data_IF_912092330538
#
_entry.id   IF_912092330538
#
_cell.length_a   1.000
_cell.length_b   1.000
_cell.length_c   1.000
_cell.angle_alpha   90.00
_cell.angle_beta   90.00
_cell.angle_gamma   90.00
#
_symmetry.space_group_name_H-M   'P 1'
#
loop_
_entity.id
_entity.type
_entity.pdbx_description
1 polymer ?
2 branched ?
3 non-polymer ?
4 water ?
#
# COMPACT_ATOMS: atom_id res chain seq x y z
N UNK A 1 -12.12 11.27 8.54
CA UNK A 1 -11.81 10.09 9.42
C UNK A 1 -10.52 10.41 10.20
N UNK A 2 -10.47 10.12 11.50
CA UNK A 2 -9.30 10.38 12.30
C UNK A 2 -8.96 9.16 13.14
N UNK A 3 -7.70 9.01 13.50
CA UNK A 3 -7.24 8.07 14.51
C UNK A 3 -6.29 8.74 15.44
N UNK A 4 -6.00 8.07 16.57
CA UNK A 4 -4.94 8.46 17.45
C UNK A 4 -4.34 7.26 18.19
N UNK A 5 -3.20 7.48 18.86
CA UNK A 5 -2.42 6.44 19.52
C UNK A 5 -2.21 6.97 20.93
N UNK A 6 -2.61 6.19 21.91
CA UNK A 6 -2.54 6.53 23.36
C UNK A 6 -3.03 7.90 23.67
N UNK A 7 -4.14 8.30 23.08
CA UNK A 7 -4.68 9.63 23.32
C UNK A 7 -3.83 10.78 22.80
N UNK A 8 -2.96 10.57 21.79
CA UNK A 8 -2.17 11.68 21.22
C UNK A 8 -3.02 12.42 20.22
N UNK A 9 -2.37 13.30 19.47
CA UNK A 9 -3.10 14.15 18.53
C UNK A 9 -3.56 13.33 17.29
N UNK A 10 -4.53 13.92 16.59
CA UNK A 10 -5.32 13.17 15.65
C UNK A 10 -4.47 12.96 14.36
N UNK A 11 -4.78 11.91 13.61
CA UNK A 11 -3.93 11.43 12.50
C UNK A 11 -4.89 11.22 11.37
N UNK A 12 -4.55 11.68 10.19
CA UNK A 12 -5.42 11.60 9.03
C UNK A 12 -4.90 10.62 7.97
N UNK A 13 -3.65 10.24 8.06
CA UNK A 13 -2.92 9.40 7.09
C UNK A 13 -1.44 9.22 7.55
N UNK A 14 -0.67 8.37 6.86
CA UNK A 14 0.75 8.34 7.04
C UNK A 14 1.15 7.24 8.00
N UNK A 15 2.44 7.21 8.32
CA UNK A 15 3.06 6.23 9.22
C UNK A 15 3.15 6.75 10.62
N UNK A 16 2.79 5.91 11.59
CA UNK A 16 2.85 6.25 13.01
C UNK A 16 3.47 5.05 13.76
N UNK A 17 4.37 5.34 14.70
CA UNK A 17 5.00 4.32 15.55
C UNK A 17 4.07 4.01 16.74
N UNK A 18 3.89 2.74 17.09
CA UNK A 18 2.96 2.32 18.18
C UNK A 18 3.80 1.46 19.13
N UNK A 19 4.04 2.02 20.32
CA UNK A 19 4.90 1.41 21.37
C UNK A 19 4.09 0.50 22.30
N UNK A 20 4.50 -0.76 22.43
CA UNK A 20 3.78 -1.77 23.22
C UNK A 20 4.76 -2.32 24.27
N UNK A 21 4.28 -2.67 25.46
CA UNK A 21 5.08 -3.45 26.41
C UNK A 21 4.79 -4.90 26.24
N UNK A 22 5.80 -5.74 26.17
CA UNK A 22 5.59 -7.16 25.94
C UNK A 22 6.17 -7.93 27.10
N UNK A 23 5.77 -9.19 27.22
CA UNK A 23 6.34 -10.12 28.25
C UNK A 23 7.83 -10.30 27.97
N UNK A 24 8.70 -10.04 28.95
CA UNK A 24 10.14 -10.06 28.63
C UNK A 24 10.78 -11.44 28.39
N UNK A 25 10.08 -12.51 28.78
CA UNK A 25 10.52 -13.91 28.59
C UNK A 25 9.40 -14.71 27.93
N UNK A 26 9.68 -15.41 26.82
CA UNK A 26 8.79 -16.40 26.16
C UNK A 26 9.50 -17.82 26.03
N UNK A 27 8.74 -18.95 25.91
CA UNK A 27 9.28 -20.34 25.74
C UNK A 27 9.04 -20.85 24.31
N UNK A 28 9.81 -21.85 23.84
CA UNK A 28 9.57 -22.40 22.47
C UNK A 28 8.11 -22.86 22.26
N UNK A 29 7.58 -22.63 21.05
CA UNK A 29 6.15 -22.90 20.77
C UNK A 29 5.11 -22.02 21.48
N UNK A 30 5.50 -21.19 22.44
CA UNK A 30 4.56 -20.33 23.15
C UNK A 30 4.24 -19.11 22.29
N UNK A 31 3.05 -18.61 22.46
CA UNK A 31 2.59 -17.59 21.60
C UNK A 31 2.58 -16.20 22.24
N UNK A 32 3.22 -15.25 21.58
CA UNK A 32 3.29 -13.87 22.05
C UNK A 32 2.12 -13.03 21.48
N UNK A 33 1.38 -12.31 22.34
CA UNK A 33 0.20 -11.52 21.91
C UNK A 33 0.45 -10.03 22.02
N UNK A 34 0.14 -9.32 20.96
CA UNK A 34 0.20 -7.91 20.96
C UNK A 34 -1.23 -7.35 20.75
N UNK A 35 -1.83 -6.75 21.78
CA UNK A 35 -3.20 -6.23 21.67
C UNK A 35 -3.18 -4.74 21.31
N UNK A 36 -3.42 -4.48 20.04
CA UNK A 36 -3.40 -3.10 19.56
C UNK A 36 -4.65 -2.33 19.86
N UNK A 37 -5.74 -2.99 20.19
CA UNK A 37 -6.99 -2.32 20.63
C UNK A 37 -6.84 -1.41 21.88
N UNK A 38 -5.79 -1.64 22.67
CA UNK A 38 -5.48 -0.75 23.79
C UNK A 38 -4.86 0.56 23.37
N UNK A 39 -4.28 0.65 22.17
CA UNK A 39 -3.46 1.75 21.74
C UNK A 39 -4.04 2.64 20.68
N UNK A 40 -4.67 2.06 19.69
CA UNK A 40 -5.11 2.79 18.55
C UNK A 40 -6.65 2.88 18.60
N UNK A 41 -7.18 4.07 18.37
CA UNK A 41 -8.62 4.34 18.27
C UNK A 41 -8.89 5.20 17.02
N UNK A 42 -10.09 5.12 16.40
CA UNK A 42 -10.48 5.89 15.25
C UNK A 42 -11.91 6.32 15.35
N UNK A 43 -12.27 7.40 14.66
CA UNK A 43 -13.63 7.85 14.68
C UNK A 43 -14.02 8.59 13.38
N UNK A 44 -15.33 8.68 13.15
CA UNK A 44 -15.92 9.44 12.07
C UNK A 44 -15.86 10.88 12.48
N UNK A 45 -15.41 11.75 11.60
CA UNK A 45 -15.29 13.18 11.92
C UNK A 45 -16.63 13.92 11.91
N UNK A 46 -17.70 13.41 11.33
CA UNK A 46 -19.01 14.11 11.41
C UNK A 46 -20.04 13.46 12.38
N UNK A 47 -20.04 12.11 12.48
CA UNK A 47 -21.06 11.43 13.26
C UNK A 47 -22.37 11.23 12.49
N UNK A 48 -23.29 10.51 13.15
CA UNK A 48 -24.56 10.18 12.60
C UNK A 48 -24.58 9.34 11.34
N UNK A 49 -23.50 8.68 10.96
CA UNK A 49 -23.52 7.77 9.77
C UNK A 49 -23.84 8.54 8.48
N UNK A 50 -23.51 9.82 8.45
CA UNK A 50 -23.82 10.68 7.35
C UNK A 50 -22.82 10.38 6.21
N UNK A 51 -21.53 10.37 6.54
CA UNK A 51 -20.49 10.02 5.56
C UNK A 51 -19.69 8.90 6.17
N UNK A 52 -20.15 7.65 6.02
CA UNK A 52 -19.63 6.55 6.81
C UNK A 52 -18.22 6.13 6.28
N UNK A 53 -17.29 5.85 7.20
CA UNK A 53 -15.96 5.42 6.90
C UNK A 53 -15.88 3.92 6.90
N UNK A 54 -15.16 3.38 5.93
CA UNK A 54 -14.97 1.96 5.75
C UNK A 54 -13.45 1.66 5.81
N UNK A 55 -13.03 0.86 6.79
CA UNK A 55 -11.66 0.57 6.97
C UNK A 55 -11.34 -0.92 6.91
N UNK A 56 -10.21 -1.27 6.31
CA UNK A 56 -9.73 -2.66 6.33
C UNK A 56 -8.20 -2.64 6.38
N UNK A 57 -7.63 -3.80 6.71
CA UNK A 57 -6.17 -4.00 6.64
C UNK A 57 -5.81 -4.60 5.24
N UNK A 58 -4.56 -4.34 4.84
CA UNK A 58 -4.14 -4.49 3.49
C UNK A 58 -3.05 -5.60 3.32
N UNK A 59 -3.28 -6.39 2.29
CA UNK A 59 -2.33 -7.29 1.60
C UNK A 59 -0.92 -6.75 1.57
N UNK A 60 -0.03 -7.58 2.06
CA UNK A 60 1.35 -7.21 2.21
C UNK A 60 1.80 -6.72 3.56
N UNK A 61 0.88 -6.43 4.50
CA UNK A 61 1.25 -6.11 5.89
C UNK A 61 2.04 -7.32 6.37
N UNK A 62 3.15 -7.05 6.99
CA UNK A 62 4.13 -8.09 7.29
C UNK A 62 4.98 -7.74 8.55
N UNK A 63 5.64 -8.78 9.05
CA UNK A 63 6.79 -8.66 9.96
C UNK A 63 7.93 -7.88 9.31
N UNK A 64 8.71 -7.18 10.11
CA UNK A 64 9.80 -6.38 9.62
C UNK A 64 11.09 -6.99 10.07
N UNK A 65 12.12 -6.91 9.22
CA UNK A 65 13.56 -7.17 9.64
C UNK A 65 14.06 -8.60 9.85
N UNK A 67 12.33 -10.25 11.49
CA UNK A 67 11.37 -11.25 11.95
C UNK A 67 10.53 -11.87 10.86
N UNK A 68 11.02 -11.83 9.63
CA UNK A 68 10.30 -12.39 8.45
C UNK A 68 10.14 -13.91 8.48
N UNK A 69 11.01 -14.62 9.20
CA UNK A 69 10.86 -16.06 9.36
C UNK A 69 9.80 -16.40 10.39
N UNK A 70 9.17 -15.41 11.02
CA UNK A 70 8.26 -15.75 12.10
C UNK A 70 6.87 -16.11 11.57
N UNK A 71 6.19 -16.98 12.30
CA UNK A 71 4.79 -17.35 12.01
C UNK A 71 3.89 -16.37 12.75
N UNK A 72 2.74 -16.13 12.18
CA UNK A 72 1.80 -15.33 12.87
C UNK A 72 0.42 -15.34 12.34
N UNK A 73 -0.42 -14.78 13.18
CA UNK A 73 -1.81 -14.59 12.94
C UNK A 73 -2.16 -13.18 13.30
N UNK A 74 -3.19 -12.68 12.65
CA UNK A 74 -3.70 -11.37 12.95
C UNK A 74 -5.20 -11.49 13.17
N UNK A 75 -5.67 -11.08 14.33
CA UNK A 75 -7.12 -11.02 14.64
C UNK A 75 -7.61 -9.63 14.22
N UNK A 76 -8.59 -9.56 13.35
CA UNK A 76 -9.12 -8.28 12.90
C UNK A 76 -10.64 -8.45 12.81
N UNK A 77 -11.34 -7.68 13.66
CA UNK A 77 -12.78 -7.53 13.62
C UNK A 77 -13.45 -8.84 13.66
N UNK A 78 -13.03 -9.68 14.60
CA UNK A 78 -13.55 -11.02 14.86
C UNK A 78 -13.07 -12.11 13.95
N UNK A 79 -12.08 -11.92 13.07
CA UNK A 79 -11.61 -12.98 12.18
C UNK A 79 -10.09 -13.09 12.32
N UNK A 80 -9.57 -14.30 12.23
CA UNK A 80 -8.17 -14.61 12.27
C UNK A 80 -7.64 -14.82 10.86
N UNK A 81 -6.58 -14.10 10.48
CA UNK A 81 -6.00 -14.25 9.20
C UNK A 81 -4.56 -14.67 9.41
N UNK A 82 -4.03 -15.53 8.53
CA UNK A 82 -2.57 -15.75 8.59
C UNK A 82 -1.86 -14.41 8.41
N UNK A 83 -0.73 -14.26 9.09
CA UNK A 83 0.12 -13.09 9.00
C UNK A 83 1.56 -13.59 8.67
N UNK A 84 2.22 -13.01 7.65
CA UNK A 84 1.77 -11.79 6.86
C UNK A 84 0.55 -11.88 5.95
N UNK A 85 -0.14 -10.75 5.80
CA UNK A 85 -1.46 -10.77 5.11
C UNK A 85 -1.23 -10.99 3.65
N UNK A 86 -1.81 -12.05 3.10
CA UNK A 86 -1.66 -12.33 1.66
C UNK A 86 -2.94 -11.86 0.91
N UNK A 87 -3.90 -11.27 1.64
CA UNK A 87 -5.16 -10.69 1.12
C UNK A 87 -5.57 -9.50 2.00
N UNK A 88 -6.51 -8.71 1.56
CA UNK A 88 -7.13 -7.71 2.39
C UNK A 88 -8.06 -8.36 3.41
N UNK A 89 -8.28 -7.68 4.55
CA UNK A 89 -9.25 -8.18 5.57
C UNK A 89 -10.67 -7.68 5.32
N UNK A 90 -11.62 -8.19 6.10
CA UNK A 90 -12.98 -7.72 6.08
C UNK A 90 -13.02 -6.17 6.52
N UNK A 91 -14.12 -5.51 6.21
CA UNK A 91 -14.24 -4.07 6.34
C UNK A 91 -14.98 -3.75 7.65
N UNK A 92 -14.48 -2.78 8.36
CA UNK A 92 -15.13 -2.25 9.57
C UNK A 92 -15.72 -0.89 9.20
N UNK A 93 -16.98 -0.70 9.54
CA UNK A 93 -17.69 0.56 9.21
C UNK A 93 -17.69 1.47 10.43
N UNK A 94 -17.30 2.75 10.28
CA UNK A 94 -17.23 3.69 11.38
C UNK A 94 -18.02 4.94 11.00
N UNK A 95 -19.13 5.16 11.75
CA UNK A 95 -20.04 6.26 11.47
C UNK A 95 -20.26 7.20 12.59
N UNK A 96 -19.73 6.88 13.76
CA UNK A 96 -19.93 7.75 14.93
C UNK A 96 -18.67 8.59 15.23
N UNK A 97 -18.87 9.75 15.87
CA UNK A 97 -17.84 10.62 16.35
C UNK A 97 -17.45 10.24 17.78
N UNK A 98 -17.08 9.00 17.97
CA UNK A 98 -16.82 8.33 19.24
C UNK A 98 -15.58 7.49 18.94
N UNK A 99 -14.55 7.63 19.74
CA UNK A 99 -13.39 6.84 19.30
C UNK A 99 -13.55 5.32 19.51
N UNK A 100 -13.42 4.54 18.44
CA UNK A 100 -13.60 3.12 18.51
C UNK A 100 -12.22 2.53 18.55
N UNK A 101 -11.89 1.77 19.63
CA UNK A 101 -10.62 0.98 19.58
C UNK A 101 -10.54 0.10 18.34
N UNK A 102 -9.41 0.08 17.62
CA UNK A 102 -9.32 -0.84 16.49
C UNK A 102 -9.26 -2.28 17.03
N UNK A 103 -10.09 -3.18 16.48
CA UNK A 103 -10.22 -4.53 17.04
C UNK A 103 -9.18 -5.40 16.38
N UNK A 104 -7.96 -5.25 16.87
CA UNK A 104 -6.78 -5.74 16.18
C UNK A 104 -5.80 -6.35 17.20
N UNK A 105 -5.44 -7.62 17.04
CA UNK A 105 -4.41 -8.27 17.86
C UNK A 105 -3.48 -9.01 16.92
N UNK A 106 -2.23 -9.11 17.29
CA UNK A 106 -1.18 -9.79 16.49
C UNK A 106 -0.60 -10.92 17.34
N UNK A 107 -0.65 -12.14 16.83
CA UNK A 107 -0.10 -13.33 17.49
C UNK A 107 1.17 -13.75 16.82
N UNK A 108 2.23 -13.88 17.58
CA UNK A 108 3.58 -14.15 17.02
C UNK A 108 4.16 -15.40 17.61
N UNK A 109 4.57 -16.31 16.74
CA UNK A 109 5.38 -17.46 17.14
C UNK A 109 6.78 -17.32 16.55
N UNK A 110 7.79 -17.25 17.42
CA UNK A 110 9.15 -17.10 16.88
C UNK A 110 9.71 -18.42 16.32
N UNK A 111 10.51 -18.35 15.24
CA UNK A 111 11.27 -19.54 14.79
C UNK A 111 12.42 -19.15 13.83
N UNK A 116 17.59 -17.18 22.64
CA UNK A 116 18.20 -15.83 22.89
C UNK A 116 17.21 -14.68 22.64
N UNK A 117 17.70 -13.51 22.26
CA UNK A 117 16.79 -12.36 22.00
C UNK A 117 15.93 -12.64 20.80
N UNK A 118 14.63 -12.56 20.99
CA UNK A 118 13.65 -12.80 19.92
C UNK A 118 13.11 -11.47 19.31
N UNK A 119 12.87 -10.48 20.17
CA UNK A 119 12.46 -9.13 19.79
C UNK A 119 13.38 -8.15 20.50
N UNK A 120 14.01 -7.25 19.74
CA UNK A 120 14.83 -6.14 20.32
C UNK A 120 14.00 -4.89 20.62
N UNK A 121 14.23 -4.28 21.76
CA UNK A 121 13.53 -3.06 22.15
C UNK A 121 13.80 -2.03 21.05
N UNK A 122 12.77 -1.34 20.57
CA UNK A 122 12.95 -0.22 19.72
C UNK A 122 13.03 -0.52 18.24
N UNK A 123 13.03 -1.80 17.86
CA UNK A 123 13.05 -2.19 16.46
C UNK A 123 11.58 -2.36 16.02
N UNK A 124 11.33 -2.01 14.78
CA UNK A 124 10.02 -2.26 14.22
C UNK A 124 9.82 -3.75 14.08
N UNK A 125 8.74 -4.26 14.64
CA UNK A 125 8.42 -5.69 14.60
C UNK A 125 7.47 -6.05 13.44
N UNK A 126 6.52 -5.15 13.17
CA UNK A 126 5.53 -5.37 12.13
C UNK A 126 5.10 -4.02 11.51
N UNK A 127 4.71 -4.06 10.24
CA UNK A 127 4.19 -2.88 9.56
C UNK A 127 2.82 -3.22 9.06
N UNK A 128 1.83 -2.57 9.65
CA UNK A 128 0.46 -2.87 9.35
C UNK A 128 -0.19 -1.79 8.52
N UNK A 129 -0.51 -2.13 7.28
CA UNK A 129 -1.18 -1.19 6.35
C UNK A 129 -2.71 -1.23 6.51
N UNK A 130 -3.29 -0.07 6.79
CA UNK A 130 -4.72 0.10 6.92
C UNK A 130 -5.23 1.10 5.85
N UNK A 131 -6.37 0.81 5.27
CA UNK A 131 -6.96 1.66 4.24
C UNK A 131 -8.34 2.14 4.70
N UNK A 132 -8.63 3.40 4.38
CA UNK A 132 -9.86 4.02 4.64
C UNK A 132 -10.40 4.60 3.36
N UNK A 133 -11.69 4.44 3.12
CA UNK A 133 -12.42 5.22 2.16
C UNK A 133 -13.86 5.44 2.77
N UNK A 134 -14.46 6.56 2.47
CA UNK A 134 -15.77 6.88 3.01
C UNK A 134 -16.83 6.66 1.92
N UNK A 135 -17.95 7.37 2.00
CA UNK A 135 -19.15 7.07 1.25
C UNK A 135 -19.47 8.18 0.19
N UNK A 136 -19.32 9.47 0.55
CA UNK A 136 -19.69 10.60 -0.31
C UNK A 136 -18.54 11.04 -1.21
N UNK A 137 -18.88 11.61 -2.35
CA UNK A 137 -17.87 12.08 -3.35
C UNK A 137 -16.96 10.95 -3.78
N UNK A 138 -15.69 11.21 -3.82
CA UNK A 138 -14.69 10.18 -4.13
C UNK A 138 -14.41 9.27 -2.93
N UNK A 139 -14.94 9.59 -1.76
CA UNK A 139 -14.62 8.85 -0.54
C UNK A 139 -13.35 9.27 0.16
N UNK A 140 -12.56 10.20 -0.42
CA UNK A 140 -11.26 10.65 0.09
C UNK A 140 -10.40 9.53 0.75
N UNK A 141 -9.99 8.55 -0.06
CA UNK A 141 -9.20 7.47 0.47
C UNK A 141 -7.91 7.89 1.14
N UNK A 142 -7.55 7.22 2.24
CA UNK A 142 -6.32 7.51 2.98
C UNK A 142 -5.62 6.23 3.33
N UNK A 143 -4.30 6.25 3.42
CA UNK A 143 -3.56 5.07 3.80
C UNK A 143 -2.85 5.43 5.13
N UNK A 144 -2.86 4.49 6.06
CA UNK A 144 -2.20 4.53 7.36
C UNK A 144 -1.24 3.36 7.45
N UNK A 145 -0.05 3.56 8.06
CA UNK A 145 0.85 2.44 8.39
C UNK A 145 1.16 2.56 9.85
N UNK A 146 0.91 1.47 10.58
CA UNK A 146 1.16 1.38 11.96
C UNK A 146 2.43 0.56 12.09
N UNK A 147 3.50 1.20 12.53
CA UNK A 147 4.78 0.51 12.86
C UNK A 147 4.75 0.07 14.28
N UNK A 148 4.66 -1.24 14.50
CA UNK A 148 4.55 -1.76 15.81
C UNK A 148 5.98 -1.94 16.42
N UNK A 149 6.21 -1.43 17.61
CA UNK A 149 7.54 -1.38 18.21
C UNK A 149 7.44 -1.75 19.69
N UNK A 150 8.33 -2.63 20.17
CA UNK A 150 8.33 -3.01 21.61
C UNK A 150 9.18 -2.06 22.39
N UNK A 151 8.70 -1.63 23.55
CA UNK A 151 9.50 -0.88 24.55
C UNK A 151 10.63 -1.70 25.25
N UNK A 152 10.55 -3.03 25.22
CA UNK A 152 11.54 -3.89 25.85
C UNK A 152 11.92 -5.11 25.00
N UNK A 153 13.12 -5.65 25.19
CA UNK A 153 13.45 -6.88 24.52
C UNK A 153 12.68 -8.05 25.13
N UNK A 154 12.53 -9.06 24.30
CA UNK A 154 11.83 -10.29 24.62
C UNK A 154 12.87 -11.37 24.27
N UNK A 155 13.05 -12.27 25.23
CA UNK A 155 14.11 -13.30 25.24
C UNK A 155 13.45 -14.67 25.36
N UNK A 156 14.06 -15.65 24.74
CA UNK A 156 13.70 -17.05 24.92
C UNK A 156 14.91 -17.86 25.39
N UNK A 157 14.89 -18.43 26.63
CA UNK A 157 15.98 -19.33 27.16
C UNK A 157 16.70 -20.31 26.19
N UNK B 1 11.24 -14.36 -8.00
CA UNK B 1 10.55 -13.40 -8.94
C UNK B 1 11.41 -12.16 -9.08
N UNK B 2 11.58 -11.66 -10.34
CA UNK B 2 12.37 -10.46 -10.52
C UNK B 2 11.61 -9.49 -11.39
N UNK B 3 11.90 -8.22 -11.22
CA UNK B 3 11.49 -7.16 -12.20
C UNK B 3 12.68 -6.29 -12.53
N UNK B 4 12.51 -5.45 -13.54
CA UNK B 4 13.42 -4.38 -13.83
C UNK B 4 12.73 -3.19 -14.48
N UNK B 5 13.45 -2.09 -14.55
CA UNK B 5 12.93 -0.85 -15.07
C UNK B 5 13.93 -0.37 -16.15
N UNK B 6 13.44 -0.11 -17.37
CA UNK B 6 14.24 0.27 -18.51
C UNK B 6 15.45 -0.65 -18.69
N UNK B 7 15.27 -1.96 -18.57
CA UNK B 7 16.37 -2.90 -18.82
C UNK B 7 17.49 -2.88 -17.80
N UNK B 8 17.31 -2.29 -16.63
CA UNK B 8 18.35 -2.18 -15.60
C UNK B 8 18.47 -3.45 -14.77
N UNK B 9 19.16 -3.35 -13.63
CA UNK B 9 19.41 -4.51 -12.79
C UNK B 9 18.14 -5.01 -12.02
N UNK B 10 18.19 -6.26 -11.60
CA UNK B 10 17.03 -6.96 -11.23
C UNK B 10 16.59 -6.51 -9.79
N UNK B 11 15.29 -6.61 -9.52
CA UNK B 11 14.62 -6.01 -8.28
C UNK B 11 13.79 -7.12 -7.70
N UNK B 12 13.98 -7.44 -6.42
CA UNK B 12 13.30 -8.47 -5.74
C UNK B 12 12.18 -7.98 -4.79
N UNK B 13 12.18 -6.71 -4.45
CA UNK B 13 11.22 -6.07 -3.53
C UNK B 13 11.52 -4.53 -3.43
N UNK B 14 10.67 -3.75 -2.74
CA UNK B 14 11.05 -2.41 -2.33
C UNK B 14 10.54 -1.38 -3.30
N UNK B 15 11.01 -0.16 -3.14
CA UNK B 15 10.54 1.02 -3.95
C UNK B 15 11.52 1.38 -5.00
N UNK B 16 11.02 1.65 -6.19
CA UNK B 16 11.81 1.98 -7.31
C UNK B 16 11.14 3.17 -8.07
N UNK B 17 11.95 4.12 -8.51
CA UNK B 17 11.49 5.26 -9.31
C UNK B 17 11.34 4.81 -10.74
N UNK B 18 10.26 5.21 -11.38
CA UNK B 18 10.03 4.92 -12.78
C UNK B 18 9.85 6.26 -13.54
N UNK B 19 10.84 6.57 -14.37
CA UNK B 19 10.88 7.84 -15.13
C UNK B 19 10.08 7.71 -16.37
N UNK B 20 9.07 8.59 -16.61
CA UNK B 20 8.24 8.59 -17.82
C UNK B 20 8.20 9.92 -18.56
N UNK B 21 8.03 9.88 -19.88
CA UNK B 21 7.85 11.12 -20.66
C UNK B 21 6.40 11.42 -20.77
N UNK B 22 5.99 12.64 -20.47
CA UNK B 22 4.59 13.01 -20.53
C UNK B 22 4.44 14.12 -21.52
N UNK B 23 3.22 14.30 -21.98
CA UNK B 23 2.86 15.31 -23.00
C UNK B 23 3.20 16.66 -22.37
N UNK B 24 4.09 17.45 -23.00
CA UNK B 24 4.54 18.68 -22.27
C UNK B 24 3.50 19.83 -22.13
N UNK B 25 2.41 19.77 -22.88
CA UNK B 25 1.36 20.79 -22.92
C UNK B 25 0.04 20.06 -22.87
N UNK B 26 -0.75 20.32 -21.85
CA UNK B 26 -2.09 19.79 -21.75
C UNK B 26 -3.05 20.97 -21.65
N UNK B 27 -4.22 20.71 -22.14
CA UNK B 27 -5.28 21.71 -22.12
C UNK B 27 -6.31 21.29 -21.09
N UNK B 28 -7.12 22.25 -20.62
CA UNK B 28 -8.21 21.87 -19.71
C UNK B 28 -9.14 20.74 -20.28
N UNK B 29 -9.61 19.85 -19.42
CA UNK B 29 -10.33 18.64 -19.84
C UNK B 29 -9.59 17.55 -20.63
N UNK B 30 -8.36 17.80 -21.03
CA UNK B 30 -7.60 16.81 -21.76
C UNK B 30 -6.98 15.80 -20.74
N UNK B 31 -6.75 14.58 -21.18
CA UNK B 31 -6.20 13.58 -20.32
C UNK B 31 -4.88 12.92 -20.79
N UNK B 32 -4.03 12.62 -19.82
CA UNK B 32 -2.74 11.99 -20.05
C UNK B 32 -2.82 10.50 -19.91
N UNK B 33 -2.11 9.84 -20.80
CA UNK B 33 -1.85 8.40 -20.71
C UNK B 33 -0.41 8.14 -20.33
N UNK B 34 -0.19 7.30 -19.31
CA UNK B 34 1.12 6.84 -18.93
C UNK B 34 1.19 5.33 -19.15
N UNK B 35 1.90 4.91 -20.18
CA UNK B 35 1.98 3.49 -20.51
C UNK B 35 3.19 2.90 -19.78
N UNK B 36 2.93 2.21 -18.67
CA UNK B 36 4.02 1.63 -17.88
C UNK B 36 4.55 0.32 -18.44
N UNK B 37 3.82 -0.32 -19.34
CA UNK B 37 4.35 -1.47 -20.05
C UNK B 37 5.69 -1.20 -20.81
N UNK B 38 5.95 0.09 -21.13
CA UNK B 38 7.19 0.51 -21.82
C UNK B 38 8.36 0.66 -20.88
N UNK B 39 8.17 0.56 -19.55
CA UNK B 39 9.23 0.68 -18.56
C UNK B 39 9.50 -0.51 -17.64
N UNK B 40 8.47 -1.20 -17.19
CA UNK B 40 8.61 -2.23 -16.23
C UNK B 40 8.33 -3.62 -16.84
N UNK B 41 9.21 -4.60 -16.55
CA UNK B 41 9.12 -5.97 -17.02
C UNK B 41 9.43 -6.90 -15.87
N UNK B 42 8.86 -8.10 -15.82
CA UNK B 42 9.06 -9.04 -14.69
C UNK B 42 9.20 -10.44 -15.24
N UNK B 43 9.83 -11.32 -14.49
CA UNK B 43 9.99 -12.66 -14.92
C UNK B 43 10.10 -13.66 -13.76
N UNK B 44 9.84 -14.91 -14.07
CA UNK B 44 10.04 -15.99 -13.14
C UNK B 44 11.52 -16.31 -13.13
N UNK B 45 12.07 -16.49 -11.93
CA UNK B 45 13.49 -16.82 -11.81
C UNK B 45 13.91 -18.30 -12.18
N UNK B 46 12.97 -19.25 -12.24
CA UNK B 46 13.30 -20.58 -12.65
C UNK B 46 12.90 -20.84 -14.09
N UNK B 47 11.72 -20.38 -14.49
CA UNK B 47 11.12 -20.78 -15.79
C UNK B 47 10.40 -22.12 -15.73
N UNK B 48 9.79 -22.43 -16.86
CA UNK B 48 9.04 -23.68 -17.01
C UNK B 48 7.81 -23.82 -16.11
N UNK B 49 7.25 -22.73 -15.56
CA UNK B 49 5.99 -22.81 -14.83
C UNK B 49 6.13 -23.86 -13.69
N UNK B 50 7.30 -23.87 -13.06
CA UNK B 50 7.61 -24.78 -11.95
C UNK B 50 7.15 -24.19 -10.60
N UNK B 51 7.54 -22.96 -10.34
CA UNK B 51 7.09 -22.25 -9.14
C UNK B 51 6.51 -20.96 -9.62
N UNK B 52 5.25 -20.99 -9.99
CA UNK B 52 4.66 -19.92 -10.72
C UNK B 52 4.40 -18.70 -9.80
N UNK B 53 4.68 -17.50 -10.33
CA UNK B 53 4.49 -16.26 -9.61
C UNK B 53 3.14 -15.64 -9.90
N UNK B 54 2.52 -15.06 -8.87
CA UNK B 54 1.19 -14.45 -8.99
C UNK B 54 1.30 -13.03 -8.48
N UNK B 55 1.05 -12.07 -9.34
CA UNK B 55 1.16 -10.69 -8.99
C UNK B 55 -0.18 -9.90 -9.20
N UNK B 56 -0.44 -8.97 -8.30
CA UNK B 56 -1.52 -8.05 -8.46
C UNK B 56 -1.13 -6.68 -7.92
N UNK B 57 -1.96 -5.67 -8.27
CA UNK B 57 -1.79 -4.34 -7.72
C UNK B 57 -2.73 -4.19 -6.50
N UNK B 58 -2.34 -3.28 -5.62
CA UNK B 58 -2.89 -3.23 -4.25
C UNK B 58 -3.71 -1.91 -3.97
N UNK B 59 -4.85 -2.16 -3.36
CA UNK B 59 -5.69 -1.20 -2.68
C UNK B 59 -4.88 -0.12 -2.04
N UNK B 60 -5.25 1.12 -2.40
CA UNK B 60 -4.58 2.24 -1.84
C UNK B 60 -3.55 2.85 -2.73
N UNK B 61 -3.18 2.18 -3.82
CA UNK B 61 -2.36 2.84 -4.87
C UNK B 61 -3.07 4.12 -5.34
N UNK B 62 -2.30 5.19 -5.45
CA UNK B 62 -2.91 6.54 -5.58
C UNK B 62 -1.95 7.50 -6.27
N UNK B 63 -2.51 8.61 -6.73
CA UNK B 63 -1.71 9.84 -7.06
C UNK B 63 -0.94 10.38 -5.85
N UNK B 64 0.16 11.08 -6.07
CA UNK B 64 0.96 11.65 -5.00
C UNK B 64 0.90 13.16 -5.08
N UNK B 66 -0.18 16.26 -4.00
CA UNK B 66 -0.23 17.35 -4.94
C UNK B 66 -1.14 17.06 -6.18
N UNK B 67 -1.10 15.85 -6.79
CA UNK B 67 -2.12 15.45 -7.78
C UNK B 67 -3.26 14.66 -7.17
N UNK B 68 -3.46 14.83 -5.85
CA UNK B 68 -4.41 14.07 -5.06
C UNK B 68 -5.82 14.34 -5.49
N UNK B 69 -6.11 15.51 -6.06
CA UNK B 69 -7.48 15.81 -6.54
C UNK B 69 -7.76 15.26 -7.90
N UNK B 70 -6.78 14.60 -8.53
CA UNK B 70 -7.00 14.22 -9.94
C UNK B 70 -7.88 12.94 -10.06
N UNK B 71 -8.58 12.81 -11.18
CA UNK B 71 -9.39 11.62 -11.50
C UNK B 71 -8.51 10.67 -12.31
N UNK B 72 -8.86 9.41 -12.28
CA UNK B 72 -8.15 8.49 -13.08
C UNK B 72 -8.72 7.13 -13.20
N UNK B 73 -8.06 6.36 -14.06
CA UNK B 73 -8.30 4.98 -14.32
C UNK B 73 -6.96 4.29 -14.42
N UNK B 74 -6.98 3.02 -14.14
CA UNK B 74 -5.79 2.22 -14.23
C UNK B 74 -6.13 0.93 -14.99
N UNK B 75 -5.50 0.71 -16.13
CA UNK B 75 -5.67 -0.50 -16.87
C UNK B 75 -4.68 -1.54 -16.33
N UNK B 76 -5.14 -2.72 -15.96
CA UNK B 76 -4.27 -3.78 -15.52
C UNK B 76 -4.84 -5.13 -16.00
N UNK B 77 -4.07 -5.76 -16.86
CA UNK B 77 -4.29 -7.15 -17.25
C UNK B 77 -5.75 -7.47 -17.51
N UNK B 78 -6.26 -6.73 -18.46
CA UNK B 78 -7.57 -6.94 -19.13
C UNK B 78 -8.69 -6.24 -18.42
N UNK B 79 -8.46 -5.46 -17.34
CA UNK B 79 -9.54 -4.73 -16.66
C UNK B 79 -9.05 -3.29 -16.48
N UNK B 80 -9.96 -2.34 -16.61
CA UNK B 80 -9.76 -0.93 -16.33
C UNK B 80 -10.49 -0.60 -14.99
N UNK B 81 -9.76 -0.22 -13.94
CA UNK B 81 -10.27 0.01 -12.60
C UNK B 81 -10.27 1.49 -12.41
N UNK B 82 -11.25 2.04 -11.64
CA UNK B 82 -11.05 3.42 -11.15
C UNK B 82 -9.73 3.57 -10.37
N UNK B 83 -9.14 4.78 -10.48
CA UNK B 83 -7.88 5.07 -9.80
C UNK B 83 -8.10 6.39 -9.08
N UNK B 84 -7.69 6.53 -7.82
CA UNK B 84 -6.98 5.51 -7.01
C UNK B 84 -7.68 4.19 -6.72
N UNK B 85 -6.88 3.16 -6.52
CA UNK B 85 -7.41 1.80 -6.38
C UNK B 85 -8.10 1.69 -5.05
N UNK B 86 -9.37 1.26 -5.08
CA UNK B 86 -10.13 1.02 -3.87
C UNK B 86 -10.31 -0.50 -3.62
N UNK B 87 -9.70 -1.31 -4.45
CA UNK B 87 -9.65 -2.77 -4.31
C UNK B 87 -8.32 -3.28 -4.85
N UNK B 88 -7.93 -4.50 -4.52
CA UNK B 88 -6.86 -5.20 -5.18
C UNK B 88 -7.31 -5.63 -6.58
N UNK B 89 -6.37 -5.67 -7.53
CA UNK B 89 -6.71 -6.00 -8.92
C UNK B 89 -6.73 -7.49 -9.12
N UNK B 90 -7.12 -7.92 -10.31
CA UNK B 90 -6.99 -9.32 -10.69
C UNK B 90 -5.48 -9.73 -10.72
N UNK B 91 -5.22 -11.00 -10.76
CA UNK B 91 -3.88 -11.53 -10.61
C UNK B 91 -3.33 -11.88 -12.04
N UNK B 92 -2.07 -11.59 -12.29
CA UNK B 92 -1.33 -12.00 -13.43
C UNK B 92 -0.32 -13.09 -13.01
N UNK B 93 -0.26 -14.15 -13.78
CA UNK B 93 0.57 -15.32 -13.44
C UNK B 93 1.81 -15.32 -14.32
N UNK B 94 3.01 -15.47 -13.72
CA UNK B 94 4.29 -15.35 -14.44
C UNK B 94 5.19 -16.59 -14.10
N UNK B 95 5.48 -17.36 -15.15
CA UNK B 95 6.13 -18.67 -15.04
C UNK B 95 7.30 -18.82 -15.95
N UNK B 96 7.49 -17.91 -16.92
CA UNK B 96 8.63 -18.02 -17.90
C UNK B 96 9.80 -17.15 -17.43
N UNK B 97 11.00 -17.51 -17.79
CA UNK B 97 12.20 -16.70 -17.51
C UNK B 97 12.37 -15.52 -18.52
N UNK B 98 11.80 -15.66 -19.69
CA UNK B 98 11.65 -14.50 -20.63
C UNK B 98 10.83 -13.32 -20.02
N UNK B 99 11.43 -12.10 -19.89
CA UNK B 99 10.73 -10.92 -19.23
C UNK B 99 9.36 -10.62 -19.89
N UNK B 100 8.33 -10.36 -19.07
CA UNK B 100 7.08 -9.93 -19.55
C UNK B 100 6.89 -8.43 -19.17
N UNK B 101 6.67 -7.55 -20.16
CA UNK B 101 6.17 -6.16 -19.86
C UNK B 101 4.91 -6.17 -19.01
N UNK B 102 4.85 -5.40 -17.94
CA UNK B 102 3.66 -5.38 -17.14
C UNK B 102 2.55 -4.72 -18.01
N UNK B 103 1.36 -5.32 -18.09
CA UNK B 103 0.24 -4.81 -18.85
C UNK B 103 -0.54 -3.72 -18.02
N UNK B 104 0.05 -2.55 -17.95
CA UNK B 104 -0.31 -1.54 -16.98
C UNK B 104 -0.28 -0.16 -17.62
N UNK B 105 -1.39 0.55 -17.63
CA UNK B 105 -1.46 1.92 -18.13
C UNK B 105 -2.28 2.76 -17.14
N UNK B 106 -1.94 4.02 -17.00
CA UNK B 106 -2.55 4.92 -16.05
C UNK B 106 -3.14 6.09 -16.88
N UNK B 107 -4.44 6.32 -16.75
CA UNK B 107 -5.12 7.43 -17.39
C UNK B 107 -5.37 8.50 -16.38
N UNK B 108 -4.97 9.72 -16.66
CA UNK B 108 -5.05 10.85 -15.70
C UNK B 108 -5.86 12.00 -16.29
N UNK B 109 -6.94 12.44 -15.61
CA UNK B 109 -7.66 13.67 -15.94
C UNK B 109 -7.37 14.71 -14.86
N UNK B 110 -6.73 15.79 -15.25
CA UNK B 110 -6.42 16.81 -14.25
C UNK B 110 -7.68 17.62 -13.85
N UNK B 111 -7.79 17.93 -12.55
CA UNK B 111 -8.87 18.66 -11.87
C UNK B 111 -8.15 19.75 -10.98
N UNK B 112 -8.39 21.04 -11.23
CA UNK B 112 -7.73 22.16 -10.52
C UNK B 112 -7.20 23.25 -11.44
N UNK B 113 -5.91 23.15 -11.80
CA UNK B 113 -5.14 24.25 -12.42
C UNK B 113 -4.91 25.32 -11.35
N UNK B 115 -3.41 26.95 -14.32
CA UNK B 115 -2.45 27.32 -15.39
C UNK B 115 -0.93 27.42 -15.09
N UNK B 116 -0.07 27.44 -16.12
CA UNK B 116 1.36 27.35 -15.91
C UNK B 116 1.76 25.87 -15.59
N UNK B 117 2.84 25.67 -14.86
CA UNK B 117 3.34 24.34 -14.61
C UNK B 117 2.41 23.56 -13.70
N UNK B 118 1.99 22.39 -14.16
CA UNK B 118 1.07 21.50 -13.43
C UNK B 118 1.82 20.32 -12.84
N UNK B 119 2.77 19.77 -13.61
CA UNK B 119 3.61 18.66 -13.15
C UNK B 119 5.04 19.10 -13.38
N UNK B 120 5.79 19.06 -12.30
CA UNK B 120 7.23 19.28 -12.36
C UNK B 120 8.05 18.08 -12.76
N UNK B 121 9.10 18.30 -13.56
CA UNK B 121 10.10 17.28 -13.84
C UNK B 121 10.74 16.83 -12.52
N UNK B 122 10.71 15.53 -12.22
CA UNK B 122 11.27 14.99 -11.03
C UNK B 122 10.30 14.76 -9.90
N UNK B 123 9.04 15.14 -10.03
CA UNK B 123 8.01 15.02 -8.96
C UNK B 123 7.39 13.64 -9.06
N UNK B 124 7.21 12.94 -7.96
CA UNK B 124 6.41 11.70 -7.92
C UNK B 124 4.97 12.04 -8.24
N UNK B 125 4.41 11.42 -9.29
CA UNK B 125 3.01 11.65 -9.73
C UNK B 125 2.04 10.55 -9.20
N UNK B 126 2.53 9.32 -8.99
CA UNK B 126 1.71 8.22 -8.53
C UNK B 126 2.57 7.21 -7.81
N UNK B 127 1.98 6.54 -6.82
CA UNK B 127 2.63 5.43 -6.09
C UNK B 127 1.80 4.18 -6.26
N UNK B 128 2.36 3.24 -7.04
CA UNK B 128 1.66 2.02 -7.35
C UNK B 128 2.24 0.86 -6.53
N UNK B 129 1.42 0.31 -5.66
CA UNK B 129 1.79 -0.87 -4.87
C UNK B 129 1.44 -2.22 -5.60
N UNK B 130 2.43 -3.09 -5.71
CA UNK B 130 2.31 -4.41 -6.36
C UNK B 130 2.70 -5.49 -5.38
N UNK B 131 1.95 -6.59 -5.32
CA UNK B 131 2.23 -7.69 -4.43
C UNK B 131 2.51 -8.93 -5.26
N UNK B 132 3.50 -9.73 -4.82
CA UNK B 132 3.85 -10.99 -5.43
C UNK B 132 3.73 -12.05 -4.39
N UNK B 133 3.17 -13.23 -4.76
CA UNK B 133 3.36 -14.48 -4.02
C UNK B 133 3.43 -15.62 -5.02
N UNK B 134 4.22 -16.66 -4.73
CA UNK B 134 4.42 -17.75 -5.68
C UNK B 134 3.58 -18.91 -5.25
N UNK B 135 3.94 -20.13 -5.66
CA UNK B 135 3.10 -21.29 -5.58
C UNK B 135 3.61 -22.26 -4.50
N UNK B 136 4.91 -22.51 -4.46
CA UNK B 136 5.53 -23.52 -3.52
C UNK B 136 5.85 -22.94 -2.17
N UNK B 137 5.83 -23.80 -1.14
CA UNK B 137 6.16 -23.41 0.27
C UNK B 137 5.22 -22.29 0.75
N UNK B 138 5.77 -21.29 1.37
CA UNK B 138 5.01 -20.11 1.77
C UNK B 138 4.74 -19.18 0.61
N UNK B 139 5.35 -19.42 -0.55
CA UNK B 139 5.16 -18.48 -1.68
C UNK B 139 6.07 -17.26 -1.65
N UNK B 140 6.85 -17.05 -0.56
CA UNK B 140 7.80 -15.92 -0.38
C UNK B 140 7.24 -14.57 -0.88
N UNK B 141 6.15 -14.11 -0.24
CA UNK B 141 5.56 -12.90 -0.65
C UNK B 141 6.54 -11.71 -0.64
N UNK B 142 6.39 -10.79 -1.58
CA UNK B 142 7.18 -9.62 -1.65
C UNK B 142 6.33 -8.41 -2.02
N UNK B 143 6.72 -7.22 -1.60
CA UNK B 143 5.96 -6.01 -1.93
C UNK B 143 6.91 -5.18 -2.79
N UNK B 144 6.37 -4.56 -3.83
CA UNK B 144 7.03 -3.58 -4.68
C UNK B 144 6.25 -2.28 -4.70
N UNK B 145 6.90 -1.12 -4.73
CA UNK B 145 6.22 0.15 -5.00
C UNK B 145 6.95 0.80 -6.16
N UNK B 146 6.17 1.17 -7.14
CA UNK B 146 6.67 1.87 -8.29
C UNK B 146 6.29 3.32 -8.11
N UNK B 147 7.28 4.16 -7.88
CA UNK B 147 7.07 5.63 -7.88
C UNK B 147 7.18 6.22 -9.24
N UNK B 148 6.07 6.67 -9.76
CA UNK B 148 6.05 7.14 -11.11
C UNK B 148 6.49 8.62 -11.09
N UNK B 149 7.48 8.98 -11.89
CA UNK B 149 8.09 10.33 -11.92
C UNK B 149 8.19 10.86 -13.36
N UNK B 150 7.80 12.11 -13.60
CA UNK B 150 7.95 12.68 -14.95
C UNK B 150 9.36 13.13 -15.22
N UNK B 151 9.88 12.81 -16.40
CA UNK B 151 11.12 13.41 -16.93
C UNK B 151 11.02 14.88 -17.27
N UNK B 152 9.84 15.41 -17.51
CA UNK B 152 9.66 16.78 -18.04
C UNK B 152 8.49 17.51 -17.38
N UNK B 153 8.57 18.84 -17.37
CA UNK B 153 7.45 19.77 -17.08
C UNK B 153 6.25 19.49 -17.93
N UNK B 154 5.06 19.61 -17.35
CA UNK B 154 3.80 19.58 -18.04
C UNK B 154 3.17 20.88 -17.64
N UNK B 155 2.72 21.59 -18.63
CA UNK B 155 2.23 22.95 -18.52
C UNK B 155 0.80 22.93 -19.04
N UNK B 156 -0.03 23.76 -18.47
CA UNK B 156 -1.33 24.05 -19.00
C UNK B 156 -1.38 25.55 -19.22
N UNK B 157 -1.27 26.01 -20.48
CA UNK B 157 -1.36 27.45 -20.78
C UNK B 157 -2.56 28.15 -20.09
N UNK B 158 -2.27 29.27 -19.41
CA UNK B 158 -3.30 30.16 -18.86
C UNK B 158 -4.01 30.84 -20.01
N UNK B 159 -3.28 31.41 -20.98
CA UNK B 159 -3.92 32.02 -22.18
C UNK B 159 -3.45 31.32 -23.47
N UNK B 160 -4.32 31.36 -24.49
CA UNK B 160 -4.11 30.65 -25.78
C UNK B 160 -4.14 31.61 -27.02
N UNK B 161 -4.28 32.92 -26.81
CA UNK B 161 -4.38 33.87 -27.93
C UNK B 161 -3.55 35.10 -27.66
N UNK B 162 -3.13 35.82 -28.71
CA UNK B 162 -2.33 37.07 -28.56
C UNK B 162 -3.12 38.09 -27.66
N UNK B 163 -4.40 38.35 -27.94
CA UNK B 163 -5.28 39.16 -27.05
C UNK B 163 -6.29 38.27 -26.25
N UNK B 164 -6.58 38.60 -25.00
CA UNK B 164 -7.37 37.71 -24.07
C UNK B 164 -7.99 38.42 -22.85
X LIG C 1 -12.20 18.28 8.76
X LIG C 1 -13.05 18.41 7.61
X LIG C 1 -14.38 18.39 8.09
X LIG C 1 -12.89 17.21 6.65
X LIG C 1 -13.82 17.29 5.54
X LIG C 1 -13.18 15.87 7.36
X LIG C 1 -12.90 14.69 6.53
X LIG C 1 -12.34 15.82 8.62
X LIG C 1 -10.98 15.63 8.20
X LIG C 1 -12.48 17.07 9.50
X LIG C 1 -11.60 16.98 10.75
X LIG C 1 -12.02 18.05 11.62
X LIG C 1 -13.47 17.40 4.28
X LIG C 1 -12.28 17.41 3.98
X LIG C 1 -14.63 17.46 3.29
X LIG C 2 -13.85 13.83 6.16
X LIG C 2 -13.45 13.01 4.92
X LIG C 2 -14.57 12.08 4.55
X LIG C 2 -15.08 11.24 5.72
X LIG C 2 -15.59 12.20 6.82
X LIG C 2 -16.07 11.46 8.07
X LIG C 2 -13.23 13.98 3.88
X LIG C 2 -14.10 11.27 3.50
X LIG C 2 -14.04 10.39 6.23
X LIG C 2 -14.55 13.09 7.21
X LIG C 2 -14.99 10.91 8.80
X LIG D 1 17.39 -17.36 -6.65
X LIG D 1 16.92 -18.43 -5.84
X LIG D 1 16.84 -19.57 -6.73
X LIG D 1 15.58 -18.00 -5.17
X LIG D 1 14.94 -19.13 -4.54
X LIG D 1 14.59 -17.55 -6.27
X LIG D 1 13.31 -17.11 -5.75
X LIG D 1 15.18 -16.43 -7.08
X LIG D 1 15.31 -15.33 -6.17
X LIG D 1 16.50 -16.80 -7.66
X LIG D 1 17.08 -15.52 -8.21
X LIG D 1 18.32 -15.89 -8.84
X LIG D 1 14.60 -19.21 -3.27
X LIG D 1 14.87 -18.38 -2.43
X LIG D 1 13.78 -20.44 -3.02
X LIG D 2 12.19 -17.77 -6.00
X LIG D 2 11.15 -17.33 -4.98
X LIG D 2 9.80 -17.96 -5.28
X LIG D 2 9.45 -17.67 -6.72
X LIG D 2 10.57 -18.22 -7.70
X LIG D 2 10.25 -18.01 -9.20
X LIG D 2 11.66 -17.71 -3.69
X LIG D 2 8.87 -17.52 -4.26
X LIG D 2 9.17 -16.28 -6.86
X LIG D 2 11.81 -17.64 -7.37
X LIG D 2 10.43 -16.66 -9.60
X LIG E 1 -7.73 32.80 -24.20
#
# INVERSE_FOLDING_TARGET
FSCNVDGGSSIGAGTTSVYVNLDPVIQPGQNLVVDLSQHISCWNDYGGWYDTDHINLVQGSAFAGSLQSYKGSLYWNNVTYPFPLTTNTNVLDIGDKTPMPLPLKLYITPVGAAGGVVIKAGEVIARIHMYKIATLGSGNPRNFTWNIISNNSVVMPTHHHHHH
FSCNVDGGSSIGAGTTSVYVNLDPVIQPGQNLVVDLSQHISCWNDYGGWYDTDHINLVQGSAFAGSLQSYKGSLYWNNVTYPFPLTTNTNVLDIGDKTPMPLPLKLYITPVGAAGGVVIKAGEVIARIHMYKIATLGSGNPRNFTWNIISNNSVVMPTHHHHHH
A2G O5 C1 O1 C2 N2 C3 O3 C4 O4 C5 C6 O6 C7 O7 C8
GAL C1 C2 C3 C4 C5 C6 O2 O3 O4 O5 O6
A2G O5 C1 O1 C2 N2 C3 O3 C4 O4 C5 C6 O6 C7 O7 C8
GAL C1 C2 C3 C4 C5 C6 O2 O3 O4 O5 O6
NI NI
#
